data_IF_340001256204
#
_entry.id   IF_340001256204
#
_cell.length_a   1.000
_cell.length_b   1.000
_cell.length_c   1.000
_cell.angle_alpha   90.00
_cell.angle_beta   90.00
_cell.angle_gamma   90.00
#
_symmetry.space_group_name_H-M   'P 1'
#
loop_
_entity.id
_entity.type
_entity.pdbx_description
1 polymer ?
#
# COMPACT_ATOMS: atom_id res chain seq x y z
N UNK A 1 33.01 -10.93 -4.74
CA UNK A 1 32.68 -10.65 -3.18
C UNK A 1 31.38 -10.49 -3.10
N UNK A 2 30.26 -10.94 -2.38
CA UNK A 2 29.22 -11.05 -2.69
C UNK A 2 28.31 -10.12 -1.20
N UNK A 3 28.85 -9.81 -0.46
CA UNK A 3 28.35 -8.95 0.47
C UNK A 3 28.94 -7.82 0.53
N UNK A 4 28.51 -6.34 -0.43
CA UNK A 4 29.33 -5.42 -0.26
C UNK A 4 28.33 -4.21 0.50
N UNK A 5 28.34 -4.18 1.86
CA UNK A 5 27.24 -3.06 2.77
C UNK A 5 26.60 -2.30 2.63
N UNK A 6 27.88 -1.28 1.50
CA UNK A 6 27.60 -0.14 0.70
C UNK A 6 27.07 -0.12 -0.56
N UNK A 7 26.52 -1.53 -1.13
CA UNK A 7 25.96 -1.83 -2.28
C UNK A 7 24.43 -1.53 -1.99
N UNK A 8 23.79 -0.55 -2.68
CA UNK A 8 22.44 -0.59 -2.55
C UNK A 8 21.84 -1.46 -3.31
N UNK A 9 20.87 -2.20 -3.03
CA UNK A 9 20.09 -3.27 -4.03
C UNK A 9 19.35 -2.55 -4.95
N UNK A 10 19.72 -3.01 -5.89
CA UNK A 10 18.76 -2.21 -7.31
C UNK A 10 17.62 -2.83 -7.27
N UNK A 11 16.69 -1.75 -7.27
CA UNK A 11 15.40 -1.86 -7.38
C UNK A 11 14.81 -2.10 -8.54
N UNK A 12 14.28 -3.11 -8.30
CA UNK A 12 13.35 -3.96 -9.70
C UNK A 12 12.25 -3.50 -9.21
N UNK A 13 11.72 -2.85 -10.39
CA UNK A 13 10.00 -2.49 -10.78
C UNK A 13 9.45 -3.84 -11.26
N UNK A 14 8.47 -3.89 -10.28
CA UNK A 14 7.11 -4.57 -10.91
C UNK A 14 6.46 -4.30 -11.50
N UNK A 15 5.66 -5.18 -12.76
CA UNK A 15 5.02 -5.20 -13.45
C UNK A 15 3.52 -5.19 -13.10
N UNK A 16 2.42 -4.34 -13.40
CA UNK A 16 1.42 -4.19 -13.20
C UNK A 16 0.77 -4.09 -14.64
N UNK A 17 -0.12 -4.56 -14.90
CA UNK A 17 -0.97 -4.53 -16.17
C UNK A 17 -2.47 -4.44 -16.07
N UNK A 18 -2.94 -3.37 -17.24
CA UNK A 18 -4.68 -2.75 -16.83
C UNK A 18 -5.12 -3.34 -18.13
N UNK A 19 -5.95 -4.00 -18.02
CA UNK A 19 -7.15 -4.40 -19.46
C UNK A 19 -8.27 -3.88 -19.43
N UNK A 20 -8.60 -2.83 -19.93
CA UNK A 20 -10.34 -2.43 -20.06
C UNK A 20 -10.90 -3.64 -21.50
N UNK A 21 -11.53 -3.97 -20.88
CA UNK A 21 -12.79 -5.00 -21.04
C UNK A 21 -14.01 -4.27 -21.58
N UNK A 22 -14.03 -4.34 -22.86
CA UNK A 22 -14.94 -2.84 -23.84
C UNK A 22 -16.56 -3.68 -23.52
N UNK A 23 -16.41 -4.83 -23.29
CA UNK A 23 -17.88 -5.36 -23.45
C UNK A 23 -18.54 -5.28 -22.20
N UNK A 24 -17.56 -5.33 -21.45
CA UNK A 24 -18.42 -5.23 -19.52
C UNK A 24 -18.08 -3.81 -19.44
N UNK A 25 -17.50 -2.82 -20.25
CA UNK A 25 -17.30 -1.52 -19.45
C UNK A 25 -16.45 -1.67 -18.17
N UNK A 26 -15.56 -2.55 -18.04
CA UNK A 26 -14.72 -2.91 -16.60
C UNK A 26 -12.84 -2.80 -17.10
N UNK A 27 -12.53 -2.27 -16.15
CA UNK A 27 -10.98 -2.59 -16.26
C UNK A 27 -10.20 -3.74 -15.28
N UNK A 28 -9.77 -4.43 -15.87
CA UNK A 28 -9.15 -5.62 -14.41
C UNK A 28 -7.60 -5.16 -14.69
N UNK A 29 -7.14 -4.72 -13.28
CA UNK A 29 -5.76 -4.75 -13.04
C UNK A 29 -5.27 -5.84 -12.49
N UNK A 30 -3.71 -6.39 -13.01
CA UNK A 30 -3.60 -7.66 -12.12
C UNK A 30 -2.12 -7.26 -11.96
N UNK A 31 -1.69 -7.66 -10.96
CA UNK A 31 0.02 -7.69 -11.04
C UNK A 31 0.86 -9.09 -9.95
N UNK A 32 1.90 -8.90 -10.16
CA UNK A 32 2.92 -9.90 -9.45
C UNK A 32 3.40 -9.39 -8.13
N UNK A 33 3.00 -9.43 -6.95
CA UNK A 33 3.46 -8.64 -5.54
C UNK A 33 4.62 -9.75 -5.12
N UNK A 34 5.24 -10.37 -4.97
CA UNK A 34 6.10 -11.97 -4.62
C UNK A 34 7.73 -10.94 -4.27
N UNK A 35 8.12 -10.05 -5.74
CA UNK A 35 9.12 -9.08 -5.46
C UNK A 35 8.62 -7.74 -4.50
N UNK A 36 7.57 -7.12 -4.18
CA UNK A 36 7.29 -6.01 -3.47
C UNK A 36 7.40 -7.04 -2.30
N UNK A 37 6.68 -8.01 -1.77
CA UNK A 37 6.60 -8.45 -0.32
C UNK A 37 8.22 -9.14 0.00
N UNK A 38 9.00 -9.21 -0.72
CA UNK A 38 10.76 -9.62 -0.62
C UNK A 38 11.01 -8.65 -0.20
N UNK A 39 10.99 -7.13 -0.78
CA UNK A 39 11.72 -6.17 -0.56
C UNK A 39 10.89 -5.77 1.32
N UNK A 40 9.48 -5.89 1.29
CA UNK A 40 8.79 -5.59 2.66
C UNK A 40 9.66 -6.72 3.39
N UNK A 41 9.59 -8.13 3.51
CA UNK A 41 10.51 -8.83 4.59
C UNK A 41 11.61 -8.47 4.65
N UNK A 42 12.78 -7.78 3.92
CA UNK A 42 13.45 -7.05 3.86
C UNK A 42 13.63 -6.22 4.87
N UNK A 43 13.11 -5.29 4.76
CA UNK A 43 12.96 -3.84 5.34
C UNK A 43 13.02 -4.52 6.92
N UNK A 44 11.54 -4.96 7.03
CA UNK A 44 11.16 -5.87 8.45
C UNK A 44 12.63 -6.37 8.91
N UNK A 45 13.26 -6.78 8.05
CA UNK A 45 14.49 -7.79 8.86
C UNK A 45 15.60 -6.97 9.16
N UNK A 46 15.85 -5.77 8.28
CA UNK A 46 16.80 -4.47 8.33
C UNK A 46 16.39 -3.74 9.79
N UNK A 47 15.48 -3.83 10.35
CA UNK A 47 14.79 -2.91 11.30
C UNK A 47 14.28 -3.69 12.54
N UNK A 48 15.09 -5.04 12.47
CA UNK A 48 14.25 -6.05 13.70
C UNK A 48 12.89 -6.12 13.91
N UNK A 49 11.95 -5.72 12.70
CA UNK A 49 10.38 -5.77 12.95
C UNK A 49 10.03 -7.06 12.87
N UNK A 50 9.05 -7.77 13.93
CA UNK A 50 7.86 -8.83 13.49
C UNK A 50 6.71 -8.47 13.84
N UNK A 51 5.81 -8.73 12.76
CA UNK A 51 4.28 -8.78 12.50
C UNK A 51 3.86 -10.01 13.00
N UNK A 52 2.65 -10.06 13.93
CA UNK A 52 1.95 -11.12 13.63
C UNK A 52 1.37 -11.47 12.13
N UNK A 53 1.60 -12.75 12.06
CA UNK A 53 0.82 -13.37 10.68
C UNK A 53 -0.54 -12.88 10.38
N UNK A 54 -1.57 -12.10 10.83
CA UNK A 54 -2.59 -11.47 10.62
C UNK A 54 -2.09 -10.17 10.52
N UNK A 55 -1.71 -9.44 10.67
CA UNK A 55 -1.22 -8.19 10.70
C UNK A 55 -0.01 -7.83 9.78
N UNK A 56 0.51 -9.04 9.21
CA UNK A 56 1.40 -8.98 7.90
C UNK A 56 0.58 -9.31 6.59
N UNK A 57 -0.21 -9.98 6.89
CA UNK A 57 -1.33 -10.06 6.09
C UNK A 57 -2.29 -9.12 5.40
N UNK A 58 -2.64 -7.94 6.52
CA UNK A 58 -3.83 -7.06 6.08
C UNK A 58 -2.17 -6.06 5.69
N UNK A 59 -1.03 -6.27 6.24
CA UNK A 59 -0.51 -4.65 5.78
C UNK A 59 -0.22 -4.91 4.13
N UNK A 60 0.57 -6.28 3.67
CA UNK A 60 0.14 -6.95 2.38
C UNK A 60 -0.76 -6.51 0.99
N UNK A 61 -2.01 -6.92 1.96
CA UNK A 61 -3.14 -6.51 1.53
C UNK A 61 -3.47 -5.31 0.96
N UNK A 62 -3.33 -3.94 2.19
CA UNK A 62 -3.22 -2.83 1.84
C UNK A 62 -2.24 -2.17 1.05
N UNK A 63 -1.15 -2.90 0.82
CA UNK A 63 -0.08 -2.42 -0.49
C UNK A 63 -0.50 -2.86 -1.89
N UNK A 64 -0.91 -3.71 -1.59
CA UNK A 64 -1.29 -4.63 -3.27
C UNK A 64 -2.41 -4.28 -3.38
N UNK A 65 -3.32 -3.76 -2.79
CA UNK A 65 -4.84 -3.05 -3.25
C UNK A 65 -4.53 -2.14 -3.45
N UNK A 66 -3.63 -0.73 -3.16
CA UNK A 66 -3.11 0.50 -3.00
C UNK A 66 -2.48 0.51 -4.53
N UNK A 67 -1.25 -0.53 -4.52
CA UNK A 67 -0.87 -0.69 -6.10
C UNK A 67 -2.00 -1.04 -7.40
N UNK A 68 -2.70 -2.10 -6.93
CA UNK A 68 -3.67 -1.65 -8.40
C UNK A 68 -4.29 -0.77 -8.48
N UNK A 69 -5.30 -0.22 -7.26
CA UNK A 69 -5.84 1.37 -7.27
C UNK A 69 -4.91 2.02 -8.17
N UNK A 70 -3.24 2.66 -7.78
CA UNK A 70 -3.33 3.39 -8.59
C UNK A 70 -2.93 3.10 -10.04
N UNK A 71 -2.87 2.08 -10.45
CA UNK A 71 -2.42 1.61 -11.67
C UNK A 71 -3.81 1.82 -12.29
N UNK A 72 -4.42 2.25 -12.14
CA UNK A 72 -6.07 2.54 -12.49
C UNK A 72 -6.20 3.80 -12.21
N UNK A 73 -5.47 4.45 -11.77
CA UNK A 73 -5.57 6.48 -11.62
C UNK A 73 -4.26 6.91 -13.04
N UNK A 74 -4.66 8.30 -13.37
CA UNK A 74 -3.87 9.21 -14.28
C UNK A 74 -2.74 9.03 -13.44
N UNK A 75 -1.86 9.07 -14.26
CA UNK A 75 -0.08 9.12 -13.67
C UNK A 75 0.58 9.64 -12.48
N UNK A 76 -0.04 11.26 -13.26
CA UNK A 76 0.18 12.27 -11.83
C UNK A 76 -0.41 12.46 -10.62
N UNK A 77 -1.25 11.27 -10.16
CA UNK A 77 -1.81 11.09 -9.02
C UNK A 77 -0.88 10.12 -8.09
N UNK A 78 -1.08 10.56 -6.58
CA UNK A 78 -0.61 9.81 -5.66
C UNK A 78 -1.68 9.74 -4.50
N UNK A 79 -1.81 8.49 -3.58
CA UNK A 79 -2.74 7.97 -3.15
C UNK A 79 -2.13 7.13 -1.43
N UNK A 80 -2.78 8.05 -0.43
CA UNK A 80 -2.40 7.59 0.62
C UNK A 80 -4.04 7.20 1.34
N UNK A 81 -3.64 5.37 2.48
CA UNK A 81 -5.24 5.06 2.52
C UNK A 81 -4.75 4.86 4.48
N UNK A 82 -5.41 5.55 4.80
CA UNK A 82 -5.23 5.29 6.50
C UNK A 82 -6.55 4.45 6.72
N UNK A 83 -6.50 2.75 7.61
CA UNK A 83 -7.39 1.80 7.56
C UNK A 83 -7.43 2.02 9.04
N UNK A 84 -8.27 2.03 10.12
CA UNK A 84 -8.29 1.57 11.57
C UNK A 84 -9.67 0.61 11.76
N UNK A 85 -8.75 -0.41 12.40
CA UNK A 85 -9.55 -2.11 12.64
C UNK A 85 -9.79 -1.94 14.41
N UNK A 86 -10.75 -2.46 15.08
CA UNK A 86 -11.00 -2.38 15.90
C UNK A 86 -10.74 -3.79 16.82
N UNK A 87 -11.11 -5.06 15.55
CA UNK A 87 -10.60 -6.30 15.89
C UNK A 87 -10.26 -7.26 14.77
N UNK A 88 -8.51 -7.00 14.93
CA UNK A 88 -7.72 -6.55 15.64
C UNK A 88 -7.40 -5.03 15.82
N UNK A 89 -7.22 -4.36 16.82
CA UNK A 89 -6.94 -3.04 16.85
C UNK A 89 -5.61 -2.74 16.83
N UNK A 90 -5.46 -2.33 15.49
CA UNK A 90 -4.36 -1.63 14.62
C UNK A 90 -4.71 -0.89 13.82
N UNK A 91 -3.65 0.34 12.99
CA UNK A 91 -3.90 1.15 12.02
C UNK A 91 -2.95 0.70 11.03
N UNK A 92 -3.57 0.69 9.86
CA UNK A 92 -2.74 0.82 8.34
C UNK A 92 -2.54 1.88 7.75
N UNK A 93 -1.18 1.88 7.37
CA UNK A 93 -1.15 3.08 6.66
C UNK A 93 -0.73 2.22 5.23
N UNK A 94 -1.28 2.96 4.07
CA UNK A 94 -0.64 2.35 2.79
C UNK A 94 -0.72 4.11 2.12
N UNK A 95 0.66 4.17 1.35
CA UNK A 95 0.85 5.76 0.45
C UNK A 95 1.71 5.29 -0.54
N UNK A 96 1.76 5.97 -2.06
CA UNK A 96 2.01 5.53 -2.77
C UNK A 96 1.86 6.51 -4.15
N UNK A 97 2.63 6.41 -5.07
CA UNK A 97 2.90 7.99 -5.95
C UNK A 97 2.91 7.28 -7.67
N UNK A 98 2.44 7.10 -8.54
CA UNK A 98 2.37 6.40 -9.92
C UNK A 98 3.66 7.47 -10.72
N UNK A 99 3.85 8.80 -10.30
CA UNK A 99 5.12 9.35 -10.60
C UNK A 99 6.53 9.20 -9.93
N UNK A 100 7.08 8.56 -9.01
CA UNK A 100 7.34 7.52 -8.42
C UNK A 100 7.94 6.44 -8.65
N UNK A 101 6.62 5.75 -9.26
CA UNK A 101 6.68 3.99 -9.07
C UNK A 101 7.28 3.48 -7.87
N UNK A 102 6.42 3.83 -6.83
CA UNK A 102 6.60 3.46 -5.18
C UNK A 102 5.47 3.03 -4.18
N UNK A 103 5.79 2.50 -3.65
CA UNK A 103 4.31 2.27 -2.52
C UNK A 103 5.16 1.70 -1.45
N UNK A 104 4.45 2.57 -0.55
CA UNK A 104 5.23 2.04 1.19
C UNK A 104 3.59 1.79 1.85
N UNK A 105 3.99 0.99 3.18
CA UNK A 105 3.05 1.02 4.09
C UNK A 105 3.76 0.31 5.49
N UNK A 106 2.91 0.62 6.87
CA UNK A 106 3.09 0.48 7.77
C UNK A 106 1.69 0.21 8.76
N UNK A 107 2.27 -0.70 9.67
CA UNK A 107 0.91 -0.83 10.55
C UNK A 107 1.61 -0.56 11.73
N UNK A 108 0.55 -0.17 12.46
CA UNK A 108 0.63 0.51 14.39
C UNK A 108 -0.03 -0.20 15.02
N UNK A 109 0.57 -1.23 15.92
CA UNK A 109 0.07 -1.84 16.82
C UNK A 109 -0.12 -1.39 18.28
N UNK A 110 1.01 -0.32 18.60
CA UNK A 110 0.64 0.28 19.70
C UNK A 110 0.16 1.51 19.85
N UNK A 111 0.22 2.28 20.85
CA UNK A 111 -1.17 3.53 20.80
C UNK A 111 -1.56 3.91 20.14
N UNK A 112 -2.78 2.55 19.28
CA UNK A 112 -3.61 3.03 18.42
C UNK A 112 -5.02 2.87 19.53
N UNK A 113 -5.93 4.14 19.35
CA UNK A 113 -7.41 4.41 19.65
C UNK A 113 -8.26 4.02 18.88
N UNK A 114 -9.18 3.15 20.12
CA UNK A 114 -10.93 2.61 19.72
C UNK A 114 -11.55 3.36 20.33
N UNK A 115 -12.06 4.10 18.94
CA UNK A 115 -13.55 4.91 19.18
C UNK A 115 -14.75 4.41 18.96
N UNK A 116 -14.29 2.47 18.66
CA UNK A 116 -15.96 1.51 18.74
C UNK A 116 -15.99 1.52 17.18
N UNK A 117 -15.53 2.35 16.02
CA UNK A 117 -16.34 1.81 14.94
C UNK A 117 -14.34 1.83 14.06
N UNK A 118 -14.68 1.31 12.72
CA UNK A 118 -13.30 0.51 11.96
C UNK A 118 -13.40 1.82 10.85
N UNK A 119 -12.42 2.57 10.25
CA UNK A 119 -12.36 3.59 9.47
C UNK A 119 -11.82 3.41 8.30
N UNK A 120 -12.56 4.24 7.06
CA UNK A 120 -10.99 3.62 6.06
C UNK A 120 -11.31 4.91 5.38
N UNK A 121 -9.82 6.03 5.66
CA UNK A 121 -9.52 6.99 4.82
C UNK A 121 -8.91 6.71 3.77
N UNK A 122 -9.11 7.38 2.74
CA UNK A 122 -8.65 7.75 1.41
C UNK A 122 -7.96 9.31 1.23
N UNK A 123 -6.89 9.47 1.06
CA UNK A 123 -6.62 10.40 0.43
C UNK A 123 -5.95 10.41 -1.04
N UNK A 124 -6.37 11.37 -2.16
CA UNK A 124 -5.35 11.80 -3.36
C UNK A 124 -4.94 12.81 -3.77
N UNK A 125 -3.63 12.75 -4.34
CA UNK A 125 -2.86 14.55 -4.35
C UNK A 125 -2.61 14.15 -5.96
N UNK A 126 -2.52 15.26 -6.56
CA UNK A 126 -2.13 15.54 -7.90
C UNK A 126 -1.64 17.04 -7.46
N UNK A 127 -0.18 17.18 -8.94
CA UNK A 127 -0.34 18.37 -8.73
C UNK A 127 -0.81 19.80 -9.40
N UNK A 128 -0.90 20.43 -8.89
CA UNK A 128 -1.86 21.82 -9.04
C UNK A 128 -2.85 21.87 -8.48
N UNK A 129 -3.71 20.51 -8.06
CA UNK A 129 -5.23 20.14 -7.46
C UNK A 129 -4.79 20.20 -5.92
N UNK A 130 -6.05 20.92 -5.57
CA UNK A 130 -6.84 20.34 -4.19
C UNK A 130 -6.57 19.07 -3.54
N UNK A 131 -6.39 18.52 -2.95
CA UNK A 131 -6.15 16.97 -1.77
C UNK A 131 -7.66 16.93 -1.89
N UNK A 132 -7.46 15.75 -2.47
CA UNK A 132 -9.10 15.44 -2.18
C UNK A 132 -9.18 13.92 -1.44
N UNK A 133 -10.19 13.90 -0.28
CA UNK A 133 -9.82 13.13 0.60
C UNK A 133 -11.91 12.65 1.04
N UNK A 134 -12.13 11.09 1.41
CA UNK A 134 -13.01 10.30 1.78
C UNK A 134 -12.53 10.00 2.79
N UNK A 135 -13.60 9.64 4.04
CA UNK A 135 -13.71 8.95 4.78
C UNK A 135 -14.92 8.03 4.93
N UNK A 136 -15.28 6.69 5.48
CA UNK A 136 -16.22 5.75 5.40
C UNK A 136 -15.73 4.81 6.44
N UNK A 137 -17.08 4.67 7.11
CA UNK A 137 -17.13 3.73 7.89
C UNK A 137 -17.23 2.58 7.47
N UNK A 138 -16.69 1.32 7.93
CA UNK A 138 -15.75 -0.40 7.53
C UNK A 138 -16.54 -1.12 8.27
N UNK A 139 -17.34 -2.73 8.09
CA UNK A 139 -18.01 -3.32 8.70
C UNK A 139 -16.84 -4.48 8.96
#
# INVERSE_FOLDING_TARGET
>A
MLNDPGKQSETQPIEVRCYFVRERNALLVRGQFTPVYTDYYLHLMQHELRYEPDHDTLLKDAIAGLTLHLASRPWNEAAAWTLNFHDPLVNIFAAGSNRTAGVTGRIFTENVKSEGTQLFNSQITAAGEPVRQSSIEIE
#
